data_IF_419985604862
#
_entry.id   IF_419985604862
#
_cell.length_a   1.000
_cell.length_b   1.000
_cell.length_c   1.000
_cell.angle_alpha   90.00
_cell.angle_beta   90.00
_cell.angle_gamma   90.00
#
_symmetry.space_group_name_H-M   'P 1'
#
loop_
_entity.id
_entity.type
_entity.pdbx_description
1 polymer ?
#
# COMPACT_ATOMS: atom_id res chain seq x y z
N UNK A 1 13.70 -12.06 -2.36
CA UNK A 1 12.43 -11.75 -1.69
C UNK A 1 12.98 -10.62 -0.49
N UNK A 2 12.38 -9.37 -0.11
CA UNK A 2 13.54 -8.46 0.59
C UNK A 2 13.00 -8.82 2.29
N UNK A 3 11.70 -8.57 2.70
CA UNK A 3 11.01 -8.89 3.54
C UNK A 3 9.19 -9.86 3.19
N UNK A 4 9.10 -10.23 4.82
CA UNK A 4 7.43 -11.14 4.53
C UNK A 4 7.62 -11.03 6.11
N UNK A 5 6.24 -10.22 6.52
CA UNK A 5 5.92 -10.17 8.00
C UNK A 5 5.78 -11.22 8.57
N UNK A 6 5.42 -12.54 8.00
CA UNK A 6 5.25 -13.73 8.41
C UNK A 6 6.62 -14.22 9.49
N UNK A 7 7.82 -13.95 8.77
CA UNK A 7 9.17 -14.81 8.96
C UNK A 7 10.02 -13.19 9.55
N UNK A 8 9.82 -12.36 8.90
CA UNK A 8 10.49 -11.50 9.37
C UNK A 8 9.95 -10.79 10.83
N UNK A 9 9.00 -10.64 11.01
CA UNK A 9 8.24 -9.68 12.14
C UNK A 9 6.98 -8.85 11.46
N UNK A 10 6.05 -8.59 12.33
CA UNK A 10 5.14 -7.62 11.96
C UNK A 10 5.36 -6.02 12.46
N UNK A 11 6.60 -5.63 12.83
CA UNK A 11 7.20 -4.04 13.30
C UNK A 11 7.20 -3.15 11.98
N UNK A 12 6.51 -2.40 11.88
CA UNK A 12 7.12 -1.28 10.92
C UNK A 12 8.50 -1.28 10.79
N UNK A 13 9.35 -1.30 11.87
CA UNK A 13 11.28 -1.39 11.99
C UNK A 13 11.65 -2.59 10.85
N UNK A 14 11.13 -3.76 11.56
CA UNK A 14 11.51 -4.26 10.53
C UNK A 14 11.38 -4.05 9.12
N UNK A 15 9.98 -4.76 8.37
CA UNK A 15 9.88 -4.00 7.07
C UNK A 15 11.20 -2.71 6.68
N UNK A 16 11.10 -1.50 7.21
CA UNK A 16 12.26 -0.86 6.72
C UNK A 16 13.74 -0.93 7.33
N UNK A 17 13.88 -1.95 8.10
CA UNK A 17 15.59 -2.52 7.81
C UNK A 17 15.99 -3.38 7.19
N UNK A 18 14.25 -4.02 5.95
CA UNK A 18 15.11 -4.84 5.04
C UNK A 18 14.68 -4.24 3.41
N UNK A 19 14.08 -3.14 3.80
CA UNK A 19 13.35 -2.54 2.52
C UNK A 19 13.60 -1.33 2.31
N UNK A 20 14.54 -0.65 3.35
CA UNK A 20 14.98 0.52 2.76
C UNK A 20 15.99 1.00 2.05
N UNK A 21 16.44 1.71 0.99
CA UNK A 21 17.36 1.80 0.10
C UNK A 21 17.78 0.47 -0.56
N UNK A 22 16.59 -0.30 -0.66
CA UNK A 22 16.59 -1.20 -1.91
C UNK A 22 16.11 -0.92 -3.49
N UNK A 23 16.09 0.06 -3.60
CA UNK A 23 15.65 0.27 -5.21
C UNK A 23 13.84 0.29 -5.25
N UNK A 24 13.58 0.02 -6.72
CA UNK A 24 11.98 -0.25 -6.82
C UNK A 24 12.00 -1.64 -5.97
N UNK A 25 10.29 -1.50 -5.79
CA UNK A 25 9.89 -2.67 -4.71
C UNK A 25 8.19 -2.88 -5.11
N UNK A 26 8.19 -4.22 -4.95
CA UNK A 26 6.83 -4.07 -5.18
C UNK A 26 6.43 -4.86 -3.92
N UNK A 27 5.06 -4.48 -3.62
CA UNK A 27 4.44 -5.04 -1.99
C UNK A 27 3.14 -5.59 -2.13
N UNK A 28 3.14 -7.21 -1.78
CA UNK A 28 1.78 -7.91 -1.52
C UNK A 28 1.76 -7.63 -0.73
N UNK A 29 0.04 -7.61 -0.49
CA UNK A 29 -0.68 -7.85 0.77
C UNK A 29 -1.84 -8.75 1.13
N UNK A 30 -1.90 -9.58 2.19
CA UNK A 30 -2.93 -10.30 2.49
C UNK A 30 -3.96 -10.29 3.41
N UNK A 31 -5.03 -10.09 2.97
CA UNK A 31 -5.68 -9.67 4.59
C UNK A 31 -6.34 -10.40 5.23
N UNK A 32 -7.27 -9.99 6.03
CA UNK A 32 -7.59 -11.15 7.13
C UNK A 32 -8.77 -11.54 6.39
N UNK A 33 -9.45 -10.66 5.76
CA UNK A 33 -10.86 -11.23 4.55
C UNK A 33 -9.85 -12.15 3.62
N UNK A 34 -8.47 -12.59 3.33
CA UNK A 34 -8.47 -13.29 2.00
C UNK A 34 -8.20 -12.77 1.25
N UNK A 35 -8.31 -11.66 0.79
CA UNK A 35 -8.02 -10.10 0.01
C UNK A 35 -6.95 -10.20 -0.44
N UNK A 36 -6.06 -9.63 -1.41
CA UNK A 36 -4.61 -9.83 -2.28
C UNK A 36 -4.61 -8.07 -3.13
N UNK A 37 -4.09 -7.77 -2.87
CA UNK A 37 -3.60 -6.40 -3.24
C UNK A 37 -2.45 -6.13 -2.91
N UNK A 38 -1.95 -5.02 -3.30
CA UNK A 38 -0.81 -4.15 -3.39
C UNK A 38 -0.41 -3.35 -4.29
N UNK A 39 0.62 -2.55 -3.77
CA UNK A 39 1.16 -1.88 -5.08
C UNK A 39 2.86 -1.98 -4.92
N UNK A 40 3.28 -1.52 -6.45
CA UNK A 40 4.79 -1.11 -6.91
C UNK A 40 5.10 0.02 -6.67
N UNK A 41 6.45 0.65 -6.37
CA UNK A 41 7.11 1.87 -6.08
C UNK A 41 8.38 1.96 -7.09
N UNK A 42 8.44 2.67 -7.68
CA UNK A 42 9.78 2.62 -8.06
C UNK A 42 11.41 3.68 -7.38
N UNK A 43 10.38 4.23 -6.02
CA UNK A 43 11.50 5.00 -5.09
C UNK A 43 11.81 3.82 -4.18
N UNK A 44 13.15 4.09 -3.76
CA UNK A 44 13.00 3.50 -2.66
C UNK A 44 13.03 3.99 -1.56
N UNK A 45 12.20 2.82 -0.79
CA UNK A 45 11.77 3.37 0.68
C UNK A 45 13.28 4.06 1.75
N UNK A 46 12.68 4.87 2.14
CA UNK A 46 13.35 5.43 3.80
C UNK A 46 12.42 5.72 4.58
N UNK A 47 12.91 5.98 5.79
CA UNK A 47 12.31 6.36 7.36
C UNK A 47 12.08 7.65 7.72
N UNK A 48 12.21 8.73 6.59
CA UNK A 48 12.22 10.10 7.33
C UNK A 48 10.79 11.06 7.63
N UNK A 49 10.00 10.56 7.21
CA UNK A 49 8.26 11.19 7.36
C UNK A 49 8.07 11.48 6.77
N UNK A 50 8.13 11.49 5.18
CA UNK A 50 7.68 12.28 3.91
C UNK A 50 7.44 11.64 2.90
N UNK A 51 6.15 12.17 2.00
CA UNK A 51 5.51 11.94 1.07
C UNK A 51 6.81 11.89 -0.10
N UNK A 52 6.80 10.82 -0.85
CA UNK A 52 7.75 10.49 -2.18
C UNK A 52 7.53 10.29 -3.16
N UNK A 53 7.82 11.20 -4.80
CA UNK A 53 7.68 11.41 -5.27
C UNK A 53 7.72 9.70 -6.47
N UNK A 54 7.13 9.19 -6.92
CA UNK A 54 7.11 8.58 -8.00
C UNK A 54 6.89 8.35 -9.47
N UNK A 55 7.27 8.26 -10.40
CA UNK A 55 6.77 8.21 -11.76
C UNK A 55 5.86 7.11 -12.26
N UNK A 56 6.44 5.54 -11.81
CA UNK A 56 5.89 4.48 -12.49
C UNK A 56 5.03 3.70 -11.26
N UNK A 57 4.27 4.68 -9.89
CA UNK A 57 4.51 3.63 -9.01
C UNK A 57 2.46 3.50 -9.21
N UNK A 58 1.76 2.01 -8.77
CA UNK A 58 0.72 1.97 -8.91
C UNK A 58 0.58 1.22 -8.23
N UNK A 59 -1.23 0.78 -7.91
CA UNK A 59 -1.87 -0.20 -6.98
C UNK A 59 -2.58 -1.39 -7.83
N UNK A 60 -2.25 -2.26 -7.44
CA UNK A 60 -2.89 -3.51 -8.02
C UNK A 60 -3.88 -4.60 -7.36
N UNK A 61 -5.04 -5.14 -7.87
CA UNK A 61 -5.51 -6.28 -6.63
C UNK A 61 -5.15 -7.43 -7.65
N UNK A 62 -5.22 -8.48 -7.17
CA UNK A 62 -5.51 -10.20 -7.54
C UNK A 62 -6.65 -10.58 -7.21
N UNK A 63 -7.58 -10.60 -5.88
CA UNK A 63 -8.76 -10.63 -5.21
C UNK A 63 -9.31 -9.39 -4.72
N UNK A 64 -10.15 -8.94 -4.52
CA UNK A 64 -11.16 -7.78 -3.75
C UNK A 64 -12.35 -7.70 -3.73
N UNK A 65 -12.96 -7.35 -2.55
CA UNK A 65 -14.27 -6.98 -1.84
C UNK A 65 -15.37 -7.01 -3.71
N UNK A 66 -15.32 -6.05 -4.27
CA UNK A 66 -15.77 -5.83 -5.43
C UNK A 66 -16.10 -7.13 -6.32
N UNK A 67 -15.38 -8.02 -6.36
CA UNK A 67 -15.54 -9.43 -7.42
C UNK A 67 -15.02 -8.80 -8.53
N UNK A 68 -13.83 -7.67 -8.71
CA UNK A 68 -13.47 -7.45 -9.99
C UNK A 68 -12.11 -8.36 -10.22
N UNK A 69 -12.24 -8.23 -11.77
CA UNK A 69 -11.03 -9.27 -12.07
C UNK A 69 -9.56 -8.50 -11.50
N UNK A 70 -8.24 -9.17 -11.58
CA UNK A 70 -7.24 -8.77 -11.64
C UNK A 70 -6.79 -7.07 -11.76
N UNK A 71 -6.77 -6.11 -11.38
CA UNK A 71 -6.70 -4.41 -11.99
C UNK A 71 -5.98 -4.06 -11.47
N UNK A 72 -5.20 -3.04 -12.32
CA UNK A 72 -3.77 -2.60 -11.94
C UNK A 72 -4.65 -0.70 -11.96
N UNK A 73 -4.52 -0.13 -10.90
CA UNK A 73 -5.00 0.99 -10.48
C UNK A 73 -3.84 2.28 -10.74
N UNK A 74 -3.31 3.16 -11.59
CA UNK A 74 -1.97 3.87 -12.28
C UNK A 74 -2.41 5.19 -11.05
N UNK A 75 -1.24 6.04 -11.52
CA UNK A 75 -1.53 7.63 -10.61
C UNK A 75 -2.42 8.05 -11.15
N UNK A 76 -2.78 9.30 -10.34
CA UNK A 76 -4.06 10.45 -11.11
C UNK A 76 -2.80 11.74 -11.73
N UNK A 77 -3.66 12.05 -12.74
CA UNK A 77 -2.70 12.95 -13.02
C UNK A 77 -2.11 14.29 -12.14
N UNK A 78 -0.94 14.75 -12.00
CA UNK A 78 -0.06 15.63 -11.05
C UNK A 78 -0.37 14.82 -9.46
N UNK A 79 -0.41 13.85 -9.58
CA UNK A 79 -0.71 12.99 -8.02
C UNK A 79 0.80 12.47 -7.81
N UNK A 80 1.91 12.21 -8.78
CA UNK A 80 2.84 11.69 -8.68
C UNK A 80 3.58 11.82 -7.37
N UNK A 81 3.67 13.62 -6.64
CA UNK A 81 4.43 14.03 -5.40
C UNK A 81 4.31 13.64 -4.59
N UNK A 82 3.01 12.67 -4.12
CA UNK A 82 2.30 11.82 -2.95
C UNK A 82 2.02 10.40 -2.86
N UNK A 83 3.12 9.83 -3.83
CA UNK A 83 3.05 8.42 -4.39
C UNK A 83 3.11 7.57 -2.94
N UNK A 84 3.99 7.39 -2.39
CA UNK A 84 4.26 6.75 -1.19
C UNK A 84 5.00 7.51 -0.50
N UNK A 85 4.46 7.03 1.32
CA UNK A 85 4.97 7.86 2.73
C UNK A 85 5.83 6.78 3.43
N UNK A 86 6.59 8.05 3.52
CA UNK A 86 7.97 6.87 4.11
C UNK A 86 8.40 6.95 5.62
N UNK A 87 7.30 7.26 6.29
CA UNK A 87 7.03 7.05 7.84
C UNK A 87 7.82 5.92 8.43
N UNK A 88 9.22 5.97 9.21
CA UNK A 88 9.55 4.56 9.99
C UNK A 88 8.64 3.89 10.82
N UNK A 89 7.60 5.01 11.25
CA UNK A 89 6.53 4.06 12.12
C UNK A 89 5.38 3.52 11.51
N UNK A 90 5.70 3.28 10.24
CA UNK A 90 4.22 3.19 8.95
C UNK A 90 4.96 1.91 8.21
N UNK A 91 4.09 0.70 8.03
CA UNK A 91 4.83 -0.31 6.89
C UNK A 91 4.68 0.68 5.62
N UNK A 92 4.47 -0.49 4.76
CA UNK A 92 4.59 0.22 3.18
C UNK A 92 2.87 1.14 2.90
N UNK A 93 2.70 1.97 2.64
CA UNK A 93 2.02 3.43 2.87
C UNK A 93 2.14 3.81 1.40
N UNK A 94 1.14 3.72 0.35
CA UNK A 94 1.02 4.51 -0.75
C UNK A 94 0.21 5.84 -0.90
N UNK A 95 -0.12 6.66 -1.56
CA UNK A 95 -0.96 7.54 -2.27
C UNK A 95 -1.08 8.50 -0.93
N UNK A 96 -1.20 9.55 -1.35
CA UNK A 96 -1.87 11.16 -0.45
C UNK A 96 -2.92 10.91 0.55
N UNK A 97 -3.79 10.14 0.42
CA UNK A 97 -4.59 9.77 1.48
C UNK A 97 -5.04 8.45 2.29
N UNK A 98 -3.61 7.48 2.16
CA UNK A 98 -4.09 6.47 2.51
C UNK A 98 -4.48 5.39 1.70
N UNK A 99 -4.24 5.79 -0.05
CA UNK A 99 -4.25 4.69 -0.75
C UNK A 99 -4.74 3.08 -0.55
N UNK A 100 -3.10 2.98 0.42
CA UNK A 100 -2.78 1.97 1.09
C UNK A 100 -2.46 2.26 2.16
N UNK A 101 -2.43 1.56 3.76
CA UNK A 101 -1.67 2.03 4.69
C UNK A 101 -1.42 0.76 5.80
N UNK A 102 -0.65 0.17 6.07
CA UNK A 102 -0.33 -0.74 6.64
C UNK A 102 0.29 -0.28 7.72
N UNK A 103 0.11 -0.34 9.25
CA UNK A 103 0.23 -0.07 10.58
C UNK A 103 1.45 -0.87 11.06
N UNK A 104 2.04 -0.13 11.80
CA UNK A 104 2.94 -0.65 12.66
C UNK A 104 1.86 -2.14 13.73
N UNK A 105 2.59 -3.11 13.96
CA UNK A 105 2.09 -4.69 14.30
C UNK A 105 0.66 -4.69 13.41
N UNK A 106 0.65 -5.01 12.72
CA UNK A 106 -0.17 -5.06 11.92
C UNK A 106 -0.95 -6.67 12.32
N UNK A 107 -0.52 -7.47 12.13
CA UNK A 107 -1.19 -8.87 12.94
C UNK A 107 -1.91 -8.76 14.33
N UNK A 108 -1.63 -8.04 15.31
CA UNK A 108 -2.46 -7.47 16.65
C UNK A 108 -2.96 -5.90 16.61
N UNK A 109 -2.85 -5.14 15.03
CA UNK A 109 -3.76 -4.07 14.83
C UNK A 109 -4.60 -3.60 13.65
N UNK A 110 -5.52 -3.14 14.33
CA UNK A 110 -7.00 -3.28 12.96
C UNK A 110 -6.63 -1.77 12.47
N UNK A 111 -5.35 -1.26 12.84
CA UNK A 111 -5.48 0.45 12.16
C UNK A 111 -5.07 0.08 10.44
N UNK A 112 -4.31 -0.82 10.10
CA UNK A 112 -4.70 -0.67 8.70
C UNK A 112 -5.71 -0.19 8.07
N UNK A 113 -5.83 0.33 6.54
CA UNK A 113 -6.70 1.18 6.17
C UNK A 113 -6.03 1.25 4.52
N UNK A 114 -7.52 1.60 3.60
CA UNK A 114 -7.52 1.32 2.15
C UNK A 114 -8.55 2.71 1.97
N UNK A 115 -7.85 3.26 1.13
CA UNK A 115 -8.98 4.41 0.28
C UNK A 115 -8.36 5.16 -1.05
N UNK A 116 -9.00 4.37 -1.81
CA UNK A 116 -8.21 4.32 -3.37
C UNK A 116 -9.34 5.70 -4.11
N UNK A 117 -8.42 6.51 -4.86
CA UNK A 117 -9.28 7.45 -5.92
C UNK A 117 -8.70 8.89 -5.23
N UNK A 118 -7.88 8.97 -4.43
CA UNK A 118 -7.30 10.32 -4.45
C UNK A 118 -5.73 10.63 -5.08
N UNK A 119 -5.00 9.30 -4.66
CA UNK A 119 -3.43 9.64 -6.21
C UNK A 119 -3.54 8.81 -6.75
N UNK A 120 -4.26 7.39 -6.33
CA UNK A 120 -4.37 6.53 -7.52
C UNK A 120 -5.78 6.13 -8.53
N UNK A 121 -5.72 6.01 -9.28
CA UNK A 121 -7.26 5.79 -9.86
C UNK A 121 -7.87 5.09 -9.10
N UNK A 122 -9.51 4.97 -9.07
CA UNK A 122 -10.30 4.37 -8.11
C UNK A 122 -10.83 3.61 -9.42
N UNK A 123 -11.26 2.36 -9.25
CA UNK A 123 -12.10 1.78 -10.77
C UNK A 123 -13.24 2.46 -11.06
N UNK A 124 -13.80 2.77 -12.04
CA UNK A 124 -15.21 3.07 -12.05
C UNK A 124 -16.40 2.11 -11.88
N UNK A 125 -17.71 2.89 -11.11
CA UNK A 125 -18.36 2.22 -10.34
C UNK A 125 -17.82 1.73 -8.44
N UNK A 126 -16.50 2.04 -8.32
CA UNK A 126 -16.25 1.58 -7.00
C UNK A 126 -16.02 2.87 -5.92
N UNK A 127 -15.97 2.43 -4.91
CA UNK A 127 -16.42 3.26 -3.56
C UNK A 127 -14.84 3.09 -3.45
N UNK A 128 -13.73 4.17 -3.06
CA UNK A 128 -12.57 3.99 -2.84
C UNK A 128 -11.94 3.12 -1.70
N UNK A 129 -12.62 3.60 -0.20
CA UNK A 129 -12.66 2.83 1.51
C UNK A 129 -13.56 1.63 1.04
N UNK A 130 -14.04 0.80 -0.08
CA UNK A 130 -14.81 -0.32 0.77
C UNK A 130 -14.16 -0.91 -0.92
N UNK A 131 -13.78 -1.20 -1.77
CA UNK A 131 -13.74 -1.93 -2.64
C UNK A 131 -12.51 -2.59 -2.70
N UNK A 132 -11.47 -2.74 -2.20
CA UNK A 132 -10.50 -3.04 -2.34
C UNK A 132 -10.88 -4.30 -0.89
N UNK A 133 -11.59 -4.20 0.43
CA UNK A 133 -11.72 -5.18 1.05
C UNK A 133 -13.48 -5.20 2.00
N UNK A 134 -14.36 -4.45 1.52
CA UNK A 134 -15.15 -4.45 1.96
C UNK A 134 -15.35 -3.01 2.99
N UNK A 135 -14.27 -3.10 3.64
CA UNK A 135 -14.15 -1.72 4.47
C UNK A 135 -13.34 -0.88 4.55
N UNK A 136 -12.72 0.62 5.05
CA UNK A 136 -11.81 1.13 4.97
C UNK A 136 -10.58 0.54 5.86
N UNK A 137 -11.46 -0.30 7.04
CA UNK A 137 -10.42 -1.10 7.95
C UNK A 137 -10.27 -2.82 7.51
N UNK A 138 -9.05 -3.05 7.15
CA UNK A 138 -9.06 -4.34 7.07
C UNK A 138 -7.71 -5.74 7.99
#
# INVERSE_FOLDING_TARGET
LLYRASCDGWQASNFHSKCDNQGPTLTVIRSTGGYIFGGFCDTAWSSNGDWKTSAKAFLFTLKCHSGLAPTKMRLNQGKNWNAVYHNGSYGPTFGGGHGIYVCDNANSNSNCSTNVGNTYECPAGQTGNTFLTGSRHF
#
